data_IF_249152554896
#
_entry.id   IF_249152554896
#
_cell.length_a   1.000
_cell.length_b   1.000
_cell.length_c   1.000
_cell.angle_alpha   90.00
_cell.angle_beta   90.00
_cell.angle_gamma   90.00
#
_symmetry.space_group_name_H-M   'P 1'
#
loop_
_entity.id
_entity.type
_entity.pdbx_description
1 polymer ?
#
# COMPACT_ATOMS: atom_id res chain seq x y z
N UNK A 1 -2.56 13.57 -16.69
CA UNK A 1 -1.88 12.10 -17.16
C UNK A 1 -2.78 11.54 -15.90
N UNK A 2 -4.67 11.59 -15.89
CA UNK A 2 -5.03 10.60 -14.96
C UNK A 2 -4.91 9.32 -15.03
N UNK A 3 -4.17 8.32 -14.34
CA UNK A 3 -4.01 7.03 -14.51
C UNK A 3 -5.57 6.06 -14.31
N UNK A 4 -6.37 5.31 -15.39
CA UNK A 4 -6.49 4.18 -15.85
C UNK A 4 -7.72 3.84 -15.05
N UNK A 5 -9.02 3.23 -15.36
CA UNK A 5 -9.81 2.35 -15.07
C UNK A 5 -9.57 1.59 -13.84
N UNK A 6 -9.30 2.19 -12.61
CA UNK A 6 -9.28 1.05 -11.18
C UNK A 6 -10.28 0.46 -10.94
N UNK A 7 -11.20 0.59 -11.57
CA UNK A 7 -12.71 -0.47 -11.86
C UNK A 7 -12.68 -1.63 -13.14
N UNK A 8 -11.51 -1.71 -13.55
CA UNK A 8 -11.80 -2.58 -14.84
C UNK A 8 -12.17 -3.42 -15.10
N UNK A 9 -13.44 -3.79 -15.84
CA UNK A 9 -14.72 -4.92 -16.12
C UNK A 9 -13.52 -6.11 -16.31
N UNK A 10 -12.55 -6.01 -17.37
CA UNK A 10 -11.58 -7.22 -17.95
C UNK A 10 -10.79 -7.66 -16.86
N UNK A 11 -10.24 -7.00 -15.79
CA UNK A 11 -9.49 -7.76 -14.40
C UNK A 11 -11.02 -8.30 -13.63
N UNK A 12 -11.88 -7.77 -13.69
CA UNK A 12 -12.80 -8.75 -13.25
C UNK A 12 -13.34 -10.21 -13.89
N UNK A 13 -13.69 -9.94 -15.01
CA UNK A 13 -13.75 -11.05 -16.25
C UNK A 13 -12.56 -12.17 -16.03
N UNK A 14 -11.08 -11.70 -15.95
CA UNK A 14 -10.19 -12.43 -15.37
C UNK A 14 -10.10 -13.75 -14.12
N UNK A 15 -10.56 -12.44 -13.25
CA UNK A 15 -11.15 -13.49 -11.94
C UNK A 15 -12.14 -14.25 -11.97
N UNK A 16 -13.37 -14.17 -12.57
CA UNK A 16 -14.19 -15.21 -12.90
C UNK A 16 -13.94 -16.13 -13.33
N UNK A 17 -13.39 -15.66 -14.69
CA UNK A 17 -12.30 -17.34 -15.27
C UNK A 17 -11.80 -18.42 -13.50
N UNK A 18 -10.74 -17.32 -13.46
CA UNK A 18 -10.06 -18.11 -12.14
C UNK A 18 -11.15 -18.77 -11.30
N UNK A 19 -12.14 -18.03 -10.73
CA UNK A 19 -12.88 -18.76 -9.89
C UNK A 19 -13.79 -19.92 -10.28
N UNK A 20 -13.73 -20.23 -12.01
CA UNK A 20 -14.82 -21.10 -12.10
C UNK A 20 -14.05 -22.31 -12.59
N UNK A 21 -12.57 -22.27 -12.65
CA UNK A 21 -12.15 -22.98 -13.13
C UNK A 21 -11.74 -23.93 -12.32
N UNK A 22 -10.96 -24.94 -12.79
CA UNK A 22 -10.21 -26.54 -12.20
C UNK A 22 -9.10 -26.39 -11.06
N UNK A 23 -8.57 -25.17 -10.89
CA UNK A 23 -7.37 -25.27 -10.53
C UNK A 23 -7.49 -25.16 -9.02
N UNK A 24 -6.09 -25.70 -8.54
CA UNK A 24 -6.19 -25.63 -6.89
C UNK A 24 -6.24 -24.12 -6.56
N UNK A 25 -6.62 -23.84 -5.37
CA UNK A 25 -6.95 -22.75 -4.85
C UNK A 25 -5.58 -22.13 -4.74
N UNK A 26 -4.32 -22.50 -4.26
CA UNK A 26 -3.10 -21.89 -4.16
C UNK A 26 -2.24 -21.69 -5.88
N UNK A 27 -2.94 -22.41 -6.85
CA UNK A 27 -2.62 -21.82 -8.40
C UNK A 27 -3.33 -20.62 -8.48
N UNK A 28 -5.01 -20.72 -8.18
CA UNK A 28 -6.21 -19.16 -8.32
C UNK A 28 -5.06 -17.91 -7.70
N UNK A 29 -4.79 -18.40 -6.35
CA UNK A 29 -4.04 -17.58 -5.09
C UNK A 29 -3.10 -17.09 -6.16
N UNK A 30 -1.74 -17.36 -6.24
CA UNK A 30 -0.78 -16.84 -7.18
C UNK A 30 -1.05 -16.53 -8.41
N UNK A 31 -2.00 -17.31 -9.25
CA UNK A 31 -2.47 -15.77 -10.40
C UNK A 31 -2.85 -14.77 -10.13
N UNK A 32 -3.67 -14.96 -9.27
CA UNK A 32 -4.60 -13.58 -8.76
C UNK A 32 -3.47 -12.51 -8.14
N UNK A 33 -2.44 -12.78 -7.14
CA UNK A 33 -1.64 -12.03 -6.76
C UNK A 33 -0.74 -11.27 -8.46
N UNK A 34 -0.78 -11.95 -9.13
CA UNK A 34 0.32 -11.71 -10.23
C UNK A 34 -0.45 -10.91 -10.67
N UNK A 35 -1.65 -11.00 -11.43
CA UNK A 35 -2.76 -9.73 -11.60
C UNK A 35 -3.02 -8.60 -11.54
N UNK A 36 -2.74 -8.21 -9.96
CA UNK A 36 -2.61 -7.23 -8.69
C UNK A 36 -1.18 -6.48 -8.97
N UNK A 37 0.01 -7.63 -9.09
CA UNK A 37 1.16 -7.08 -9.01
C UNK A 37 1.30 -5.74 -9.74
N UNK A 38 2.08 -4.88 -9.47
CA UNK A 38 2.35 -3.85 -10.58
C UNK A 38 1.32 -2.55 -11.51
N UNK A 39 -0.04 -2.85 -10.92
CA UNK A 39 -0.50 -2.08 -11.39
C UNK A 39 -0.41 -0.77 -10.21
N UNK A 40 -0.98 0.31 -10.80
CA UNK A 40 -0.79 1.43 -10.47
C UNK A 40 -1.25 2.01 -9.41
N UNK A 41 -2.75 1.11 -8.86
CA UNK A 41 -3.68 0.81 -7.84
C UNK A 41 -3.35 0.11 -6.56
N UNK A 42 -2.27 -0.97 -7.00
CA UNK A 42 -1.96 -1.81 -6.37
C UNK A 42 -1.34 -1.15 -4.98
N UNK A 43 -0.93 -2.06 -3.35
CA UNK A 43 -0.41 -1.24 -3.13
C UNK A 43 -0.07 -0.05 -2.55
N UNK A 44 -0.90 1.12 -2.82
CA UNK A 44 -0.92 2.29 -2.37
C UNK A 44 -0.44 2.35 -1.20
N UNK A 45 -0.02 3.29 -0.57
CA UNK A 45 0.43 3.81 0.71
C UNK A 45 -1.04 4.84 0.88
N UNK A 46 -1.60 4.92 1.69
CA UNK A 46 -2.77 5.76 2.42
C UNK A 46 -2.56 6.17 3.49
N UNK A 47 -1.63 5.81 4.26
CA UNK A 47 -1.12 6.70 5.65
C UNK A 47 0.55 6.67 5.74
N UNK A 48 1.11 7.37 6.55
CA UNK A 48 2.12 7.26 7.18
C UNK A 48 2.24 7.64 8.48
N UNK A 49 3.34 6.54 9.21
CA UNK A 49 3.35 6.90 11.02
C UNK A 49 4.31 8.03 11.06
N UNK A 50 3.92 8.27 12.77
CA UNK A 50 4.76 9.71 12.87
C UNK A 50 5.91 9.32 13.19
N UNK A 51 6.93 8.46 13.54
CA UNK A 51 8.05 7.78 13.43
C UNK A 51 9.27 8.11 11.84
N UNK A 52 8.08 7.37 11.29
CA UNK A 52 8.36 7.42 9.76
C UNK A 52 8.38 8.63 9.21
N UNK A 53 7.63 9.65 9.71
CA UNK A 53 7.40 11.21 9.05
C UNK A 53 9.04 11.65 9.88
N UNK A 54 8.80 11.78 11.15
CA UNK A 54 9.78 11.93 11.88
C UNK A 54 11.79 11.75 10.99
N UNK A 55 11.67 10.66 10.81
CA UNK A 55 12.73 10.01 10.24
C UNK A 55 13.26 10.56 8.55
N UNK A 56 12.11 11.03 7.72
CA UNK A 56 11.77 11.80 6.80
C UNK A 56 12.20 13.37 7.03
N UNK A 57 12.03 14.18 7.72
CA UNK A 57 12.51 15.39 8.67
C UNK A 57 13.68 15.02 9.02
N UNK A 58 14.06 14.38 9.90
CA UNK A 58 15.79 14.20 10.03
C UNK A 58 16.96 14.21 8.60
N UNK A 59 16.16 13.37 7.45
CA UNK A 59 16.99 13.30 6.49
C UNK A 59 16.36 14.96 5.81
N UNK A 60 15.60 15.57 5.90
CA UNK A 60 15.02 16.74 5.56
C UNK A 60 14.50 16.28 3.98
N UNK A 61 14.11 15.42 3.95
CA UNK A 61 13.00 14.86 3.39
C UNK A 61 13.80 14.65 1.73
N UNK A 62 15.20 13.92 1.68
CA UNK A 62 16.08 13.98 1.09
C UNK A 62 15.74 11.98 0.23
N UNK A 63 15.74 11.92 -1.02
CA UNK A 63 15.65 10.62 -1.32
C UNK A 63 16.93 9.95 -1.55
N UNK A 64 16.83 8.80 -0.70
CA UNK A 64 17.77 7.95 -0.97
C UNK A 64 18.32 7.43 -2.13
N UNK A 65 19.53 8.39 -2.42
CA UNK A 65 20.22 8.16 -3.75
C UNK A 65 21.41 7.36 -4.18
N UNK A 66 21.03 6.18 -4.96
CA UNK A 66 22.48 5.53 -4.81
C UNK A 66 23.70 6.40 -5.13
N UNK A 67 24.43 6.51 -4.38
CA UNK A 67 25.73 7.34 -4.71
C UNK A 67 26.24 5.70 -4.83
N UNK A 68 27.64 5.92 -5.96
CA UNK A 68 28.15 4.60 -6.54
C UNK A 68 28.73 3.83 -5.03
N UNK A 69 29.07 4.15 -3.96
CA UNK A 69 29.23 3.25 -2.90
C UNK A 69 28.97 3.48 -1.47
N UNK A 70 27.69 4.08 -1.02
CA UNK A 70 26.95 3.49 -0.18
C UNK A 70 25.40 4.19 0.05
N UNK A 71 24.76 3.01 -0.10
CA UNK A 71 23.34 3.65 -0.15
C UNK A 71 23.28 4.40 0.91
N UNK A 72 22.64 5.46 0.84
CA UNK A 72 21.78 6.09 2.25
C UNK A 72 20.05 5.84 1.98
N UNK A 73 20.25 4.93 2.22
CA UNK A 73 18.93 4.47 2.37
C UNK A 73 18.18 5.00 3.80
N UNK A 74 16.72 5.56 3.80
CA UNK A 74 16.01 5.22 5.07
C UNK A 74 16.21 3.67 5.47
N UNK A 75 16.94 3.09 5.67
CA UNK A 75 17.02 2.03 5.67
C UNK A 75 15.83 1.49 6.91
N UNK A 76 15.51 1.91 7.82
CA UNK A 76 14.29 1.47 8.70
C UNK A 76 12.93 1.73 8.06
N UNK A 77 12.85 2.22 7.16
CA UNK A 77 11.50 2.16 6.82
C UNK A 77 10.74 1.03 5.66
N UNK A 78 8.91 0.84 5.73
CA UNK A 78 8.69 -0.88 5.01
C UNK A 78 7.29 -0.19 5.10
N UNK A 79 6.58 -1.24 4.04
CA UNK A 79 5.28 -0.87 3.85
C UNK A 79 5.04 -1.83 4.41
N UNK A 80 3.97 -1.28 5.81
CA UNK A 80 3.25 -2.42 6.43
C UNK A 80 1.60 -2.76 5.67
N UNK A 81 1.03 -3.58 5.45
CA UNK A 81 -0.29 -3.85 4.76
C UNK A 81 -1.15 -4.13 6.02
N UNK A 82 -2.15 -3.67 5.77
CA UNK A 82 -3.06 -3.57 7.37
C UNK A 82 -3.60 -5.08 7.54
N UNK A 83 -4.12 -5.37 6.58
CA UNK A 83 -5.14 -7.12 6.23
C UNK A 83 -3.61 -7.64 5.60
N UNK A 84 -3.80 -8.90 5.73
CA UNK A 84 -2.91 -9.97 5.09
C UNK A 84 -3.90 -10.19 3.61
N UNK A 85 -2.78 -9.91 2.93
CA UNK A 85 -3.25 -9.82 1.28
C UNK A 85 -4.03 -11.44 1.11
N UNK A 86 -3.15 -12.40 1.46
CA UNK A 86 -3.80 -13.81 1.82
C UNK A 86 -4.95 -14.34 2.06
N UNK A 87 -5.46 -13.50 2.81
CA UNK A 87 -6.57 -13.97 3.77
C UNK A 87 -8.16 -13.21 2.51
N UNK A 88 -7.71 -11.76 2.35
CA UNK A 88 -8.44 -11.18 1.61
C UNK A 88 -8.75 -11.77 0.19
N UNK A 89 -7.63 -12.83 0.00
CA UNK A 89 -7.87 -13.68 -1.55
C UNK A 89 -8.60 -14.61 -0.76
N UNK A 90 -8.32 -15.34 -0.23
CA UNK A 90 -9.59 -16.19 0.48
C UNK A 90 -10.59 -16.24 0.30
N UNK A 91 -11.31 -14.63 1.27
CA UNK A 91 -12.50 -14.47 1.18
C UNK A 91 -12.99 -14.26 -0.01
N UNK A 92 -12.10 -13.77 -1.00
CA UNK A 92 -12.74 -13.62 -2.40
C UNK A 92 -13.09 -14.78 -3.15
N UNK A 93 -12.32 -15.63 -3.18
CA UNK A 93 -12.55 -17.16 -3.60
C UNK A 93 -13.61 -17.87 -2.86
N UNK A 94 -14.12 -17.32 -1.35
CA UNK A 94 -15.25 -18.68 -0.92
C UNK A 94 -16.31 -17.85 -1.05
N UNK A 95 -16.39 -16.85 -1.23
CA UNK A 95 -17.63 -15.56 -1.65
C UNK A 95 -17.41 -15.35 -3.05
N UNK A 96 -17.94 -15.79 -3.89
CA UNK A 96 -18.33 -15.33 -5.34
C UNK A 96 -18.98 -13.53 -5.36
N UNK A 97 -18.12 -13.19 -5.37
CA UNK A 97 -18.80 -11.62 -5.05
C UNK A 97 -19.03 -11.23 -6.33
N UNK A 98 -19.88 -9.95 -6.42
CA UNK A 98 -20.46 -9.03 -7.42
C UNK A 98 -19.29 -8.08 -7.87
N UNK A 99 -19.42 -7.30 -8.81
CA UNK A 99 -17.91 -6.64 -9.41
C UNK A 99 -17.78 -5.73 -8.72
N UNK A 100 -18.63 -4.72 -7.81
CA UNK A 100 -18.90 -4.23 -7.17
C UNK A 100 -17.99 -4.03 -6.03
N UNK A 101 -18.87 -5.09 -4.84
CA UNK A 101 -18.25 -5.46 -3.86
C UNK A 101 -16.53 -6.48 -3.88
N UNK A 102 -16.54 -7.14 -5.03
CA UNK A 102 -15.05 -7.40 -5.33
C UNK A 102 -14.07 -6.27 -5.62
N UNK A 103 -14.40 -5.29 -6.10
CA UNK A 103 -13.58 -3.92 -5.79
C UNK A 103 -13.48 -3.31 -5.21
N UNK A 104 -14.32 -3.08 -4.22
CA UNK A 104 -14.83 -2.65 -2.31
C UNK A 104 -13.55 -2.87 -1.81
N UNK A 105 -14.23 -4.22 -1.70
CA UNK A 105 -12.95 -5.48 -0.85
C UNK A 105 -11.34 -5.46 -1.16
N UNK A 106 -11.35 -5.16 -2.30
CA UNK A 106 -9.47 -5.12 -2.42
C UNK A 106 -9.11 -3.34 -2.36
N UNK A 107 -10.22 -2.48 -2.83
CA UNK A 107 -9.83 -1.12 -2.07
C UNK A 107 -9.69 -0.93 -0.85
N UNK A 108 -10.42 -1.72 0.06
CA UNK A 108 -10.08 -1.55 1.36
C UNK A 108 -9.69 -2.14 2.01
N UNK A 109 -9.38 -3.22 1.29
CA UNK A 109 -7.90 -4.12 2.25
C UNK A 109 -6.77 -4.30 1.69
N UNK A 110 -6.43 -3.54 0.29
CA UNK A 110 -5.16 -3.17 0.27
C UNK A 110 -4.47 -2.11 0.78
N UNK A 111 -4.55 -1.53 2.13
CA UNK A 111 -4.41 -0.30 2.77
C UNK A 111 -3.08 -0.60 3.12
N UNK A 112 -2.79 0.68 2.50
CA UNK A 112 -0.64 -0.07 3.06
C UNK A 112 -0.58 1.56 4.26
N UNK A 113 0.85 1.43 5.24
CA UNK A 113 1.07 2.66 5.86
C UNK A 113 2.81 2.16 5.45
N UNK A 114 3.13 3.83 5.17
CA UNK A 114 4.77 3.72 5.62
C UNK A 114 4.81 3.88 7.46
N UNK A 115 5.74 2.81 7.92
CA UNK A 115 6.51 2.47 9.44
C UNK A 115 7.70 2.45 9.15
N UNK A 116 8.21 2.91 10.36
CA UNK A 116 9.40 1.82 10.75
C UNK A 116 9.42 0.22 11.10
N UNK A 117 10.76 -0.18 11.14
CA UNK A 117 10.56 -1.54 11.32
C UNK A 117 10.65 -1.62 12.79
N UNK A 118 10.99 -0.46 13.94
CA UNK A 118 10.68 -0.47 14.94
C UNK A 118 9.27 -0.37 15.28
N UNK A 119 8.39 0.50 14.61
CA UNK A 119 7.23 0.61 15.08
C UNK A 119 6.71 -0.65 14.72
N UNK A 120 7.00 -1.76 13.47
CA UNK A 120 6.35 -3.04 13.89
C UNK A 120 6.48 -4.17 14.45
N UNK A 121 7.04 -3.70 15.20
CA UNK A 121 6.88 -4.35 16.57
C UNK A 121 6.27 -4.24 18.06
N UNK A 122 5.93 -2.96 17.86
CA UNK A 122 4.97 -2.37 18.72
C UNK A 122 3.77 -3.08 18.75
N UNK A 123 2.62 -3.03 19.67
CA UNK A 123 1.01 -3.30 19.69
C UNK A 123 0.24 -2.27 18.76
N UNK A 124 1.06 -1.06 18.43
CA UNK A 124 0.35 0.05 17.99
C UNK A 124 1.07 0.83 17.53
N UNK A 125 1.02 1.84 16.20
CA UNK A 125 1.57 3.11 15.96
C UNK A 125 0.55 4.50 15.07
N UNK A 126 1.17 5.24 15.77
CA UNK A 126 0.35 6.57 15.47
C UNK A 126 0.10 7.10 14.04
N UNK A 127 -0.49 6.98 13.24
CA UNK A 127 -0.20 7.37 11.64
C UNK A 127 -1.71 8.83 11.45
N UNK A 128 -1.04 8.92 10.25
CA UNK A 128 -2.06 10.24 9.55
C UNK A 128 -2.50 9.11 7.97
N UNK A 129 -3.54 9.82 7.63
CA UNK A 129 -3.85 9.67 6.14
C UNK A 129 -2.95 10.58 5.36
N UNK A 130 -2.63 9.84 4.29
CA UNK A 130 -2.34 10.54 3.01
C UNK A 130 -3.18 10.59 1.71
N UNK A 131 -3.15 11.13 1.00
CA UNK A 131 -4.03 11.12 -0.53
C UNK A 131 -3.53 10.14 -1.54
N UNK A 132 -4.79 9.68 -1.66
CA UNK A 132 -4.14 8.70 -2.39
C UNK A 132 -4.41 9.08 -3.89
N UNK A 133 -3.89 10.18 -3.97
CA UNK A 133 -3.82 10.72 -5.80
C UNK A 133 -2.02 11.04 -6.09
N UNK A 134 -2.74 9.71 -7.40
CA UNK A 134 -1.07 9.62 -8.09
C UNK A 134 -0.28 8.47 -7.40
N UNK A 135 -1.12 7.55 -6.67
CA UNK A 135 0.12 6.37 -6.52
C UNK A 135 1.43 6.84 -5.60
N UNK A 136 1.67 7.95 -4.70
CA UNK A 136 2.40 7.73 -3.66
C UNK A 136 3.40 6.65 -2.94
N UNK A 137 4.42 6.65 -3.59
CA UNK A 137 5.43 5.94 -2.78
C UNK A 137 5.36 4.44 -3.58
N UNK A 138 5.63 4.22 -5.32
CA UNK A 138 5.68 3.27 -5.35
C UNK A 138 6.72 2.42 -5.53
N UNK A 139 6.64 1.12 -5.55
CA UNK A 139 7.18 0.25 -5.89
C UNK A 139 8.48 0.14 -7.05
N UNK A 140 9.57 0.32 -6.53
CA UNK A 140 10.62 0.27 -7.49
C UNK A 140 11.59 -0.98 -7.65
N UNK A 141 11.38 -2.27 -6.97
CA UNK A 141 12.01 -3.09 -6.25
C UNK A 141 12.83 -3.56 -5.12
N UNK A 142 11.92 -3.85 -3.97
CA UNK A 142 12.77 -3.88 -2.60
C UNK A 142 13.27 -1.92 -1.69
N UNK A 143 12.64 -1.26 -2.82
CA UNK A 143 12.40 0.58 -1.36
C UNK A 143 11.85 0.93 -2.60
N UNK A 144 11.09 1.44 -1.98
CA UNK A 144 10.26 2.73 -1.96
C UNK A 144 10.66 3.68 -3.07
N UNK A 145 10.23 4.20 -4.27
CA UNK A 145 10.66 5.05 -4.90
C UNK A 145 9.78 6.07 -4.93
N UNK A 146 10.81 7.64 -4.48
CA UNK A 146 10.10 9.21 -4.30
C UNK A 146 10.29 9.77 -4.91
N UNK A 147 9.60 10.67 -5.82
CA UNK A 147 10.03 12.28 -6.05
C UNK A 147 9.77 12.73 -5.98
N UNK A 148 10.44 13.80 -6.66
CA UNK A 148 9.77 15.78 -5.93
C UNK A 148 8.66 15.66 -5.77
N UNK A 149 7.37 15.15 -6.23
CA UNK A 149 5.96 15.50 -5.80
C UNK A 149 5.60 14.59 -4.61
N UNK A 150 5.72 13.87 -4.03
CA UNK A 150 6.01 12.32 -2.84
C UNK A 150 6.66 13.63 -1.63
N UNK A 151 7.85 14.70 -2.39
CA UNK A 151 8.89 15.37 -1.38
C UNK A 151 7.88 16.98 -0.56
N UNK A 152 7.06 17.17 -2.09
CA UNK A 152 6.36 18.46 -1.97
C UNK A 152 5.23 17.79 -0.64
N UNK A 153 4.87 16.66 -0.72
CA UNK A 153 3.80 16.19 -0.09
C UNK A 153 4.36 15.87 1.81
N UNK A 154 5.34 15.08 2.19
CA UNK A 154 6.20 15.03 3.30
C UNK A 154 6.17 16.53 3.54
N UNK A 155 6.66 17.38 3.23
CA UNK A 155 6.88 18.55 3.43
C UNK A 155 5.54 19.33 4.09
N UNK A 156 4.52 19.01 2.93
CA UNK A 156 3.28 19.57 3.50
C UNK A 156 2.92 19.28 4.56
N UNK A 157 2.75 18.08 4.73
CA UNK A 157 2.24 17.11 5.74
C UNK A 157 2.86 17.87 7.35
N UNK A 158 4.30 18.17 6.95
CA UNK A 158 5.03 18.14 7.99
C UNK A 158 4.65 19.27 8.44
N UNK A 159 4.23 20.44 8.17
CA UNK A 159 3.89 21.44 8.65
C UNK A 159 2.39 21.17 9.06
N UNK A 160 2.01 21.09 8.68
CA UNK A 160 -0.05 20.96 9.21
C UNK A 160 -0.08 20.47 10.43
N UNK A 161 -1.10 20.75 11.39
CA UNK A 161 -1.45 20.19 12.35
C UNK A 161 -1.94 19.09 11.78
N UNK A 162 -1.52 17.75 12.70
CA UNK A 162 -1.33 16.86 12.36
C UNK A 162 -2.24 15.81 13.81
N UNK A 163 -3.43 15.33 13.55
CA UNK A 163 -4.30 14.94 13.88
C UNK A 163 -4.20 13.00 13.96
N UNK A 164 -3.45 12.10 15.14
CA UNK A 164 -2.75 11.33 15.14
C UNK A 164 -3.72 10.30 15.08
N UNK A 165 -3.94 9.16 14.00
CA UNK A 165 -4.84 7.90 14.34
C UNK A 165 -3.88 7.09 14.99
N UNK A 166 -4.28 6.28 16.00
CA UNK A 166 -4.13 4.59 16.07
C UNK A 166 -4.06 3.30 15.39
N UNK A 167 -3.40 2.66 14.95
CA UNK A 167 -3.21 1.57 13.60
C UNK A 167 -4.22 0.25 14.48
N UNK A 168 -4.55 0.09 15.60
CA UNK A 168 -5.24 -0.56 16.05
C UNK A 168 -6.92 -0.52 16.62
N UNK A 169 -6.96 0.90 16.12
CA UNK A 169 -8.39 1.36 16.38
C UNK A 169 -10.00 0.54 15.68
N UNK A 170 -10.52 -0.25 16.60
CA UNK A 170 -11.39 -1.27 16.19
C UNK A 170 -12.52 -0.04 15.24
N UNK A 171 -12.16 0.90 15.19
CA UNK A 171 -12.95 1.33 14.59
C UNK A 171 -12.99 2.36 13.17
N UNK A 172 -11.67 1.62 13.04
CA UNK A 172 -11.23 1.89 11.40
C UNK A 172 -10.33 0.81 10.84
N UNK A 173 -10.65 -0.31 11.35
CA UNK A 173 -11.17 -1.84 10.24
C UNK A 173 -12.04 -2.20 9.73
#
# INVERSE_FOLDING_TARGET
>A
MRFYNHKSSAIFDIYLKLYDSELSFEKKKLIFKSLLVGESWSWKVTGISKLCLESFKKNKFEKSRKIKTKRRTIKNVVRHQLTNIDDTIKDIFFTKRTKEEWWDKILTEEKTHLVTKDELKDEYYLFTDIPEDGGYFINGTTGYLYSDKEKLLLKHISKTKILWKRSNDPLMQ
#
